data_IF_309454891812
#
_entry.id   IF_309454891812
#
_cell.length_a   1.000
_cell.length_b   1.000
_cell.length_c   1.000
_cell.angle_alpha   90.00
_cell.angle_beta   90.00
_cell.angle_gamma   90.00
#
_symmetry.space_group_name_H-M   'P 1'
#
loop_
_entity.id
_entity.type
_entity.pdbx_description
1 polymer ?
#
# COMPACT_ATOMS: atom_id res chain seq x y z
N UNK A 1 -24.38 -1.12 9.26
CA UNK A 1 -24.89 -1.22 7.88
C UNK A 1 -26.20 -2.26 7.91
N UNK A 2 -27.20 -2.34 7.56
CA UNK A 2 -27.97 -3.37 6.92
C UNK A 2 -26.99 -4.16 5.50
N UNK A 3 -26.71 -5.08 5.17
CA UNK A 3 -26.03 -5.88 4.84
C UNK A 3 -25.53 -5.54 3.71
N UNK A 4 -25.04 -4.41 2.86
CA UNK A 4 -25.13 -3.61 2.27
C UNK A 4 -24.00 -5.18 0.66
N UNK A 5 -25.25 -5.45 -0.38
CA UNK A 5 -24.54 -6.87 -0.94
C UNK A 5 -23.21 -6.01 -2.52
N UNK A 6 -22.55 -7.08 -1.98
CA UNK A 6 -21.42 -6.50 -3.07
C UNK A 6 -21.56 -5.89 -4.17
N UNK A 7 -23.06 -6.35 -4.60
CA UNK A 7 -23.32 -5.73 -5.99
C UNK A 7 -23.74 -4.07 -6.19
N UNK A 8 -24.51 -4.01 -5.36
CA UNK A 8 -24.87 -2.84 -4.76
C UNK A 8 -23.95 -1.89 -4.39
N UNK A 9 -23.21 -2.59 -3.75
CA UNK A 9 -21.76 -1.29 -3.03
C UNK A 9 -20.92 -1.44 -4.71
N UNK A 10 -21.06 -2.05 -5.18
CA UNK A 10 -20.35 -1.70 -6.51
C UNK A 10 -20.60 -0.57 -7.22
N UNK A 11 -21.90 -0.70 -7.68
CA UNK A 11 -22.85 0.05 -8.46
C UNK A 11 -22.79 1.11 -7.91
N UNK A 12 -22.88 1.83 -6.24
CA UNK A 12 -22.98 2.90 -5.79
C UNK A 12 -21.37 3.49 -5.82
N UNK A 13 -20.45 2.79 -5.57
CA UNK A 13 -19.12 3.05 -5.46
C UNK A 13 -18.48 3.60 -7.13
N UNK A 14 -19.13 2.77 -8.19
CA UNK A 14 -19.26 3.07 -9.51
C UNK A 14 -19.46 4.18 -10.20
N UNK A 15 -20.85 4.80 -9.50
CA UNK A 15 -21.64 5.98 -9.51
C UNK A 15 -20.60 7.62 -8.63
N UNK A 16 -20.16 7.12 -7.85
CA UNK A 16 -19.92 8.49 -6.91
C UNK A 16 -18.09 8.49 -7.44
N UNK A 17 -17.48 6.91 -7.79
CA UNK A 17 -16.83 7.59 -8.83
C UNK A 17 -16.06 8.49 -9.85
N UNK A 18 -17.62 8.64 -10.47
CA UNK A 18 -17.87 9.42 -11.78
C UNK A 18 -18.21 11.00 -11.42
N UNK A 19 -17.81 11.34 -10.23
CA UNK A 19 -18.20 12.64 -9.72
C UNK A 19 -16.99 13.38 -9.71
N UNK A 20 -16.78 14.56 -9.97
CA UNK A 20 -15.61 15.36 -9.82
C UNK A 20 -15.06 15.58 -8.36
N UNK A 21 -13.55 15.42 -8.70
CA UNK A 21 -13.01 15.35 -7.03
C UNK A 21 -12.66 14.32 -6.51
N UNK A 22 -13.75 13.35 -6.41
CA UNK A 22 -13.75 11.73 -5.55
C UNK A 22 -12.51 11.10 -6.46
N UNK A 23 -11.80 10.23 -4.81
CA UNK A 23 -10.28 9.60 -5.72
C UNK A 23 -10.56 8.05 -5.21
N UNK A 24 -11.69 8.29 -4.06
CA UNK A 24 -11.62 6.80 -3.23
C UNK A 24 -13.06 6.68 -3.24
N UNK A 25 -13.79 5.80 -2.76
CA UNK A 25 -14.87 5.05 -1.65
C UNK A 25 -14.91 4.00 -0.80
N UNK A 26 -14.91 4.06 -0.30
CA UNK A 26 -14.74 3.09 1.19
C UNK A 26 -16.32 2.80 1.85
N UNK A 27 -15.85 1.88 2.51
CA UNK A 27 -17.04 1.68 3.93
C UNK A 27 -16.22 2.03 5.13
N UNK A 28 -17.05 2.45 5.75
CA UNK A 28 -16.43 2.72 7.85
C UNK A 28 -17.44 3.54 8.30
N UNK A 29 -16.93 3.95 9.46
CA UNK A 29 -17.87 4.90 10.12
C UNK A 29 -17.66 6.39 9.98
N UNK A 30 -18.83 7.28 10.58
CA UNK A 30 -18.71 8.86 9.99
C UNK A 30 -18.08 9.21 11.27
N UNK A 31 -17.42 10.40 11.14
CA UNK A 31 -16.87 11.10 11.82
C UNK A 31 -17.22 12.60 11.52
N UNK A 32 -17.57 12.79 12.88
CA UNK A 32 -18.52 14.53 13.13
C UNK A 32 -17.12 15.22 14.28
N UNK A 33 -16.83 16.15 13.76
CA UNK A 33 -16.07 17.36 14.93
C UNK A 33 -14.91 16.28 15.20
N UNK A 34 -14.07 15.61 14.16
CA UNK A 34 -13.01 15.01 14.30
C UNK A 34 -13.05 13.59 15.03
N UNK A 35 -14.26 13.14 15.65
CA UNK A 35 -14.72 12.34 16.83
C UNK A 35 -15.51 10.80 15.41
N UNK A 36 -14.85 9.53 15.61
CA UNK A 36 -15.48 8.71 15.05
C UNK A 36 -16.88 7.98 15.23
N UNK A 37 -18.21 8.09 14.89
CA UNK A 37 -18.94 7.59 15.45
C UNK A 37 -19.31 6.08 15.38
N UNK A 38 -20.28 5.76 15.83
CA UNK A 38 -20.84 4.25 15.94
C UNK A 38 -22.16 4.63 14.47
N UNK A 39 -22.00 5.48 13.58
CA UNK A 39 -22.97 5.61 12.30
C UNK A 39 -21.87 5.13 11.40
N UNK A 40 -22.39 3.62 10.90
CA UNK A 40 -21.84 3.07 9.58
C UNK A 40 -22.48 4.28 8.15
N UNK A 41 -20.79 4.29 6.73
CA UNK A 41 -21.09 5.23 6.28
C UNK A 41 -20.34 5.28 4.98
N UNK A 42 -20.66 5.12 3.62
CA UNK A 42 -19.40 5.04 2.44
C UNK A 42 -18.60 6.35 2.82
N UNK A 43 -17.50 6.34 3.13
CA UNK A 43 -15.98 6.88 3.51
C UNK A 43 -16.31 7.31 1.90
N UNK A 44 -16.24 8.43 1.40
CA UNK A 44 -15.72 9.11 0.28
C UNK A 44 -14.62 9.80 0.54
N UNK A 45 -13.74 9.96 -0.32
CA UNK A 45 -12.53 10.10 -0.10
C UNK A 45 -12.18 11.34 -1.70
N UNK A 46 -11.83 12.50 -1.16
CA UNK A 46 -11.75 13.69 -2.17
C UNK A 46 -10.36 14.60 -2.68
N UNK A 47 -9.82 15.03 -3.28
CA UNK A 47 -8.66 15.50 -3.37
C UNK A 47 -8.50 16.76 -2.07
N UNK A 48 -9.57 17.25 -2.68
CA UNK A 48 -9.81 18.95 -1.84
C UNK A 48 -11.21 18.99 -1.48
N UNK A 49 -11.16 19.59 -0.33
CA UNK A 49 -12.78 20.27 0.37
C UNK A 49 -13.02 21.34 -0.25
N UNK A 50 -14.07 21.79 -0.84
CA UNK A 50 -14.84 22.99 -1.45
C UNK A 50 -15.86 23.35 -0.69
N UNK A 51 -16.16 24.46 -0.60
CA UNK A 51 -17.19 24.92 -0.07
C UNK A 51 -18.33 24.92 -0.53
N UNK A 52 -19.77 24.30 -0.07
CA UNK A 52 -20.93 24.03 -1.10
C UNK A 52 -21.45 25.17 -1.80
N UNK A 53 -21.23 26.61 -1.92
CA UNK A 53 -21.83 27.21 -2.43
C UNK A 53 -20.67 27.72 -4.09
N UNK A 54 -19.42 26.55 -3.71
CA UNK A 54 -18.36 26.84 -4.83
C UNK A 54 -18.65 25.40 -5.37
N UNK A 55 -19.61 24.51 -4.85
CA UNK A 55 -19.23 24.16 -5.86
C UNK A 55 -20.60 23.60 -7.11
N UNK A 56 -20.30 23.16 -8.05
CA UNK A 56 -21.58 22.75 -9.09
C UNK A 56 -22.50 21.51 -8.13
N UNK A 57 -23.89 21.69 -8.88
CA UNK A 57 -24.63 20.64 -7.78
C UNK A 57 -24.04 19.04 -8.76
N UNK A 58 -23.41 18.93 -9.62
CA UNK A 58 -23.50 17.53 -10.00
C UNK A 58 -21.70 17.44 -9.35
N UNK A 59 -21.01 17.83 -8.56
CA UNK A 59 -19.77 17.54 -7.71
C UNK A 59 -20.32 17.64 -6.20
N UNK A 60 -21.56 17.76 -5.94
CA UNK A 60 -22.08 17.57 -4.62
C UNK A 60 -22.30 16.57 -4.40
N UNK A 61 -21.90 15.33 -3.20
CA UNK A 61 -21.99 14.86 -2.61
C UNK A 61 -22.83 14.86 -1.61
N UNK A 62 -24.05 14.38 -1.92
CA UNK A 62 -25.37 14.40 -0.90
C UNK A 62 -24.89 13.56 0.61
N UNK A 63 -25.09 13.78 1.79
CA UNK A 63 -25.41 12.93 2.82
C UNK A 63 -25.65 11.39 3.18
N UNK A 64 -26.80 11.76 1.86
CA UNK A 64 -27.60 10.59 1.66
C UNK A 64 -27.01 9.90 0.21
N UNK A 65 -27.04 8.80 -0.18
CA UNK A 65 -26.39 8.76 -1.54
C UNK A 65 -27.21 7.17 -1.89
N UNK A 66 -28.19 7.27 -2.67
CA UNK A 66 -29.27 5.56 -2.85
C UNK A 66 -29.44 4.97 -1.73
N UNK A 67 -29.54 5.96 -0.84
CA UNK A 67 -30.02 5.39 0.80
C UNK A 67 -28.82 5.13 1.54
N UNK A 68 -27.47 5.26 1.44
CA UNK A 68 -26.88 4.94 2.47
C UNK A 68 -25.82 6.24 2.72
N UNK A 69 -25.87 6.46 4.14
CA UNK A 69 -24.88 7.55 4.57
C UNK A 69 -23.77 7.94 3.84
N UNK A 70 -23.14 8.96 3.60
CA UNK A 70 -22.36 9.32 3.47
C UNK A 70 -21.16 9.85 4.00
N UNK A 71 -19.74 9.66 4.20
CA UNK A 71 -19.04 11.03 4.64
C UNK A 71 -17.48 11.16 3.84
N UNK A 72 -17.37 12.80 3.67
CA UNK A 72 -16.41 13.27 2.73
C UNK A 72 -15.02 13.72 3.44
N UNK A 73 -14.09 12.51 3.20
CA UNK A 73 -12.47 12.79 3.86
C UNK A 73 -12.13 13.61 2.90
N UNK A 74 -11.22 14.57 2.97
CA UNK A 74 -10.34 14.94 1.94
C UNK A 74 -9.27 14.37 2.54
N UNK A 75 -8.22 14.49 1.69
CA UNK A 75 -6.99 13.60 1.62
C UNK A 75 -5.49 13.73 0.59
N UNK A 76 -6.07 14.41 -0.01
CA UNK A 76 -5.56 15.26 -1.18
C UNK A 76 -5.23 14.31 -2.31
N UNK A 77 -3.91 14.64 -2.99
CA UNK A 77 -4.03 13.78 -3.88
C UNK A 77 -3.02 12.40 -4.31
N UNK A 78 -3.72 11.23 -3.85
CA UNK A 78 -3.08 10.40 -3.74
C UNK A 78 -2.39 9.55 -4.47
N UNK A 79 -0.93 9.63 -4.58
CA UNK A 79 0.14 9.16 -5.76
C UNK A 79 0.82 7.90 -5.58
N UNK A 80 1.03 6.85 -5.86
CA UNK A 80 1.76 5.86 -5.54
C UNK A 80 3.50 6.37 -5.77
N UNK A 81 3.88 5.89 -4.49
CA UNK A 81 5.25 6.35 -4.62
C UNK A 81 6.33 5.89 -5.36
N UNK A 82 6.46 6.39 -6.46
CA UNK A 82 7.46 5.48 -7.35
C UNK A 82 9.18 6.10 -7.01
N UNK A 83 10.32 5.30 -7.34
CA UNK A 83 11.01 5.13 -7.00
C UNK A 83 11.92 6.56 -7.24
N UNK A 84 11.64 6.94 -8.48
CA UNK A 84 11.86 8.34 -9.44
C UNK A 84 11.75 9.64 -9.06
N UNK A 85 10.65 9.96 -8.34
CA UNK A 85 9.98 11.24 -8.20
C UNK A 85 8.73 11.24 -6.88
N UNK A 86 9.40 11.15 -5.60
CA UNK A 86 8.57 11.37 -4.07
C UNK A 86 9.38 12.81 -3.28
N UNK A 87 9.25 13.66 -3.74
CA UNK A 87 9.62 14.66 -2.45
C UNK A 87 9.43 14.33 -1.24
N UNK A 88 10.46 14.47 -0.01
CA UNK A 88 10.13 14.20 1.58
C UNK A 88 9.15 14.65 1.88
N UNK A 89 7.40 13.95 2.47
CA UNK A 89 6.72 13.94 3.23
C UNK A 89 7.61 14.73 4.76
N UNK A 90 7.30 15.52 5.75
CA UNK A 90 7.72 15.76 7.05
C UNK A 90 7.21 14.08 7.64
N UNK A 91 8.69 13.75 7.89
CA UNK A 91 8.27 12.10 8.69
C UNK A 91 8.25 12.74 9.82
N UNK A 92 6.57 12.17 10.99
CA UNK A 92 6.84 12.18 12.27
C UNK A 92 7.74 11.42 12.72
N UNK A 93 8.71 11.60 13.92
CA UNK A 93 9.23 11.04 14.54
C UNK A 93 9.24 10.03 14.95
N UNK A 94 8.83 8.71 14.44
CA UNK A 94 8.82 7.17 15.22
C UNK A 94 9.70 6.84 16.41
N UNK A 95 9.37 6.47 17.34
CA UNK A 95 10.40 6.46 18.45
C UNK A 95 11.35 5.40 18.33
N UNK A 96 11.61 4.73 16.76
CA UNK A 96 12.83 3.71 16.24
C UNK A 96 12.79 4.22 15.41
N UNK A 97 13.84 4.63 14.43
CA UNK A 97 13.85 5.11 12.90
C UNK A 97 14.01 3.47 12.61
N UNK A 98 12.90 3.33 11.57
CA UNK A 98 12.97 1.68 10.82
C UNK A 98 13.85 1.96 9.20
N UNK A 99 13.68 3.54 9.00
CA UNK A 99 14.07 3.73 7.70
C UNK A 99 15.44 3.85 7.85
N UNK A 100 16.11 3.17 8.61
CA UNK A 100 17.59 3.76 8.70
C UNK A 100 18.35 2.19 8.73
N UNK A 101 19.53 2.12 8.22
CA UNK A 101 20.54 0.86 8.18
C UNK A 101 20.79 0.24 9.76
N UNK A 102 19.95 -0.74 9.43
CA UNK A 102 20.19 -1.79 11.31
C UNK A 102 20.93 -3.22 10.74
N UNK A 103 21.92 -3.63 11.22
CA UNK A 103 22.21 -4.68 11.56
C UNK A 103 22.26 -5.86 12.68
N UNK A 104 22.01 -7.26 13.08
CA UNK A 104 20.77 -7.91 12.23
C UNK A 104 19.45 -7.22 11.39
N UNK A 105 18.99 -7.07 10.51
CA UNK A 105 18.07 -6.39 10.29
C UNK A 105 16.97 -6.79 10.92
N UNK A 106 16.04 -6.48 12.23
CA UNK A 106 14.72 -7.01 12.57
C UNK A 106 13.83 -6.71 11.73
N UNK A 107 12.58 -7.27 11.86
CA UNK A 107 11.09 -7.61 11.16
C UNK A 107 11.14 -5.67 11.34
N UNK A 108 9.83 -5.46 10.80
CA UNK A 108 9.50 -4.10 10.61
C UNK A 108 10.50 -3.12 9.66
N UNK A 109 11.59 -3.26 9.65
CA UNK A 109 12.66 -2.24 8.88
C UNK A 109 12.22 -2.31 7.52
N UNK A 110 12.78 -0.92 6.90
CA UNK A 110 12.94 -1.20 5.60
C UNK A 110 13.80 -1.84 4.91
N UNK A 111 13.39 -2.40 3.65
CA UNK A 111 13.71 -3.34 3.24
C UNK A 111 13.47 -3.32 1.29
N UNK A 112 13.77 -3.90 0.40
CA UNK A 112 13.47 -3.49 -0.73
C UNK A 112 14.25 -3.74 -2.02
N UNK A 113 13.86 -4.27 -3.55
CA UNK A 113 14.02 -4.08 -4.32
C UNK A 113 14.77 -3.18 -5.03
N UNK A 114 16.07 -3.09 -5.82
CA UNK A 114 16.49 -1.87 -6.25
C UNK A 114 15.45 -0.97 -6.96
N UNK A 115 14.76 -1.76 -7.64
CA UNK A 115 13.68 -0.96 -8.84
C UNK A 115 12.39 -0.15 -8.20
N UNK A 116 12.21 -0.71 -6.82
CA UNK A 116 10.87 -0.38 -5.75
C UNK A 116 11.42 1.01 -5.06
N UNK A 117 10.60 1.67 -3.99
CA UNK A 117 10.49 2.70 -3.47
C UNK A 117 11.42 2.02 -2.28
N UNK A 118 10.58 1.41 -0.58
CA UNK A 118 10.98 0.79 -0.04
C UNK A 118 9.54 0.10 1.09
N UNK A 119 9.84 -0.78 1.49
CA UNK A 119 8.81 -1.49 2.04
C UNK A 119 9.16 -2.20 3.27
N UNK A 120 8.27 -3.52 3.56
CA UNK A 120 9.12 -3.81 5.10
C UNK A 120 9.54 -5.05 5.07
N UNK A 121 10.53 -5.34 5.70
CA UNK A 121 10.95 -6.66 6.39
C UNK A 121 9.79 -7.22 6.95
N UNK A 122 9.12 -8.37 6.59
CA UNK A 122 7.87 -9.13 7.47
C UNK A 122 8.27 -9.65 8.82
N UNK A 123 9.02 -10.59 8.22
CA UNK A 123 9.90 -12.23 9.04
C UNK A 123 10.85 -12.78 8.30
N UNK A 124 11.57 -13.66 9.60
CA UNK A 124 12.33 -14.02 9.17
C UNK A 124 11.51 -15.77 9.17
N UNK A 125 11.92 -16.59 8.07
CA UNK A 125 11.22 -17.80 8.02
C UNK A 125 11.78 -18.73 7.66
N UNK A 126 11.44 -20.42 7.73
CA UNK A 126 12.37 -21.44 7.49
C UNK A 126 11.96 -22.12 6.59
N UNK A 127 12.66 -22.76 5.73
CA UNK A 127 12.07 -23.22 4.68
C UNK A 127 12.15 -24.60 5.50
N UNK A 128 10.66 -25.62 5.41
CA UNK A 128 10.28 -26.57 6.43
C UNK A 128 11.26 -28.12 5.58
N UNK A 129 11.63 -28.33 4.19
CA UNK A 129 12.40 -29.32 3.60
C UNK A 129 13.76 -29.06 4.14
N UNK A 130 14.00 -28.30 4.24
CA UNK A 130 15.27 -27.54 3.90
C UNK A 130 15.93 -26.99 5.35
N UNK A 131 15.29 -26.45 6.16
CA UNK A 131 15.83 -26.12 7.37
C UNK A 131 16.42 -24.73 7.21
N UNK A 132 16.70 -24.43 6.30
CA UNK A 132 17.34 -22.73 5.54
C UNK A 132 16.19 -21.84 5.88
N UNK A 133 17.03 -20.95 6.62
CA UNK A 133 16.47 -19.24 6.98
C UNK A 133 16.07 -18.47 5.59
N UNK A 134 14.76 -17.78 5.81
CA UNK A 134 14.54 -16.99 4.69
C UNK A 134 13.91 -16.05 5.55
N UNK A 135 13.99 -14.76 3.98
CA UNK A 135 13.23 -13.25 4.76
C UNK A 135 12.06 -13.54 4.28
N UNK A 136 10.86 -12.79 4.87
CA UNK A 136 9.56 -12.74 3.42
C UNK A 136 9.37 -11.10 4.05
N UNK A 137 8.69 -10.27 2.69
CA UNK A 137 7.97 -9.61 2.33
C UNK A 137 6.84 -9.70 1.65
N UNK A 138 6.38 -8.87 0.79
CA UNK A 138 5.80 -9.08 -0.33
C UNK A 138 6.02 -9.36 -1.56
N UNK A 139 5.90 -9.75 -2.79
CA UNK A 139 6.64 -9.55 -3.86
C UNK A 139 6.46 -8.24 -4.40
N UNK A 140 5.39 -7.46 -4.61
CA UNK A 140 5.97 -5.73 -4.70
C UNK A 140 7.09 -4.87 -4.03
N UNK A 141 7.49 -5.51 -3.02
CA UNK A 141 8.72 -4.91 -2.17
C UNK A 141 9.75 -6.04 -2.75
N UNK A 142 9.93 -7.37 -2.98
CA UNK A 142 11.17 -7.76 -3.25
C UNK A 142 11.35 -7.89 -4.33
N UNK A 143 10.61 -7.99 -4.94
CA UNK A 143 10.36 -8.81 -6.52
C UNK A 143 9.61 -8.14 -7.83
N UNK A 144 9.75 -6.38 -7.06
CA UNK A 144 9.00 -5.24 -7.97
C UNK A 144 7.72 -5.59 -8.86
N UNK A 145 6.92 -6.07 -7.96
CA UNK A 145 5.85 -6.26 -8.78
C UNK A 145 5.46 -7.52 -9.71
N UNK A 146 6.37 -8.30 -9.61
CA UNK A 146 6.81 -9.16 -10.76
C UNK A 146 5.78 -10.35 -11.26
N UNK A 147 5.08 -9.96 -12.44
CA UNK A 147 4.19 -11.01 -13.17
C UNK A 147 4.44 -12.72 -13.63
N UNK A 148 5.66 -12.64 -13.50
CA UNK A 148 6.22 -13.87 -13.80
C UNK A 148 7.64 -14.43 -13.74
N UNK A 149 7.56 -15.76 -13.13
CA UNK A 149 8.87 -15.96 -12.59
C UNK A 149 9.71 -16.76 -13.43
N UNK A 150 9.35 -17.08 -14.90
CA UNK A 150 10.63 -17.44 -15.71
C UNK A 150 11.80 -16.69 -16.28
N UNK A 151 12.50 -16.60 -16.22
CA UNK A 151 13.61 -16.13 -17.14
C UNK A 151 14.64 -15.31 -15.77
N UNK A 152 14.11 -14.80 -14.61
CA UNK A 152 14.84 -14.36 -13.99
C UNK A 152 15.67 -15.01 -13.06
N UNK A 153 16.81 -14.37 -13.36
CA UNK A 153 18.20 -15.31 -12.12
C UNK A 153 18.20 -14.76 -10.93
N UNK A 154 17.05 -14.87 -10.09
CA UNK A 154 16.69 -14.86 -8.37
C UNK A 154 17.68 -14.64 -7.53
N UNK A 155 18.55 -15.49 -8.01
CA UNK A 155 19.65 -15.47 -6.90
C UNK A 155 21.18 -14.59 -7.50
N UNK A 156 20.60 -13.61 -8.78
CA UNK A 156 21.36 -12.51 -8.98
C UNK A 156 20.66 -10.97 -8.40
N UNK A 157 19.61 -11.55 -7.99
CA UNK A 157 19.02 -10.00 -7.49
C UNK A 157 18.59 -9.58 -6.36
N UNK A 158 19.37 -8.63 -5.95
CA UNK A 158 20.06 -8.33 -4.38
C UNK A 158 18.44 -7.71 -3.81
N UNK A 159 18.80 -7.55 -2.09
CA UNK A 159 17.89 -7.22 -1.43
C UNK A 159 18.30 -6.19 -0.48
N UNK A 160 17.80 -5.08 -0.31
CA UNK A 160 18.75 -4.16 0.50
C UNK A 160 17.91 -3.98 1.44
N UNK A 161 19.09 -3.61 2.91
CA UNK A 161 18.44 -2.96 3.92
C UNK A 161 19.08 -1.40 4.41
N UNK A 162 18.87 -0.24 4.46
CA UNK A 162 17.43 0.08 4.33
C UNK A 162 17.04 -0.22 2.55
N UNK A 163 15.65 -0.09 2.08
CA UNK A 163 15.20 0.54 0.68
C UNK A 163 15.67 1.50 -0.03
N UNK A 164 16.03 1.22 -1.37
CA UNK A 164 16.36 2.60 -2.16
C UNK A 164 16.27 3.81 -1.60
N UNK A 165 14.67 4.34 -1.24
CA UNK A 165 14.02 5.12 -1.37
C UNK A 165 14.17 5.57 0.46
N UNK A 166 14.56 4.44 1.40
CA UNK A 166 15.49 4.92 2.26
C UNK A 166 16.88 5.53 2.85
N UNK A 167 17.60 5.63 1.51
CA UNK A 167 18.70 5.68 1.21
C UNK A 167 19.94 4.56 0.76
N UNK A 168 19.20 3.54 0.82
CA UNK A 168 19.82 1.73 0.79
C UNK A 168 20.68 1.78 -0.78
N UNK A 169 21.54 1.51 -0.36
CA UNK A 169 23.04 1.44 -1.89
C UNK A 169 23.49 -0.09 -1.91
N UNK A 170 23.44 -0.63 -3.22
CA UNK A 170 23.27 -1.52 -3.81
C UNK A 170 24.95 -2.38 -3.12
N UNK A 171 25.93 -1.42 -3.19
CA UNK A 171 27.34 -2.03 -2.43
C UNK A 171 27.59 -2.18 -0.97
N UNK A 172 26.52 -1.28 -0.87
CA UNK A 172 26.82 -1.79 1.32
C UNK A 172 25.47 -2.27 2.30
N UNK A 173 24.62 -2.49 1.13
CA UNK A 173 23.22 -2.49 1.50
C UNK A 173 22.36 -3.77 1.10
N UNK A 174 22.77 -4.34 0.22
CA UNK A 174 22.52 -6.10 0.35
C UNK A 174 22.51 -6.91 1.53
N UNK A 175 21.64 -7.10 1.86
CA UNK A 175 21.57 -7.99 2.32
C UNK A 175 20.68 -9.46 2.24
N UNK A 176 20.44 -9.95 0.94
CA UNK A 176 20.07 -11.06 0.14
C UNK A 176 20.00 -11.18 -0.87
N UNK A 177 19.67 -11.77 -1.66
CA UNK A 177 19.31 -12.19 -2.77
C UNK A 177 17.71 -12.65 -3.35
N UNK A 178 16.91 -12.58 -3.74
CA UNK A 178 15.71 -13.15 -4.22
C UNK A 178 15.81 -14.62 -4.64
N UNK A 179 14.55 -14.56 -4.08
CA UNK A 179 15.00 -16.29 -3.61
C UNK A 179 13.21 -17.95 -4.28
N UNK A 180 12.47 -16.54 -4.13
CA UNK A 180 11.06 -17.08 -4.43
C UNK A 180 9.87 -16.17 -4.43
N UNK A 181 8.89 -15.74 -5.66
CA UNK A 181 7.85 -15.36 -4.96
C UNK A 181 6.51 -15.77 -5.79
N UNK A 182 5.25 -15.20 -5.54
CA UNK A 182 4.25 -15.77 -6.20
C UNK A 182 3.97 -14.78 -7.39
N UNK A 183 3.72 -14.80 -8.62
CA UNK A 183 3.51 -13.78 -9.79
C UNK A 183 2.54 -13.24 -9.36
N UNK A 184 2.25 -11.87 -9.39
CA UNK A 184 0.77 -11.45 -9.72
C UNK A 184 0.33 -10.89 -10.81
N UNK A 185 -0.80 -11.14 -10.50
CA UNK A 185 -1.92 -11.18 -12.12
C UNK A 185 -2.57 -9.63 -11.89
N UNK A 186 -1.97 -9.05 -12.87
CA UNK A 186 -2.70 -7.41 -13.32
C UNK A 186 -4.60 -7.77 -13.71
N UNK A 187 -5.26 -7.11 -13.10
CA UNK A 187 -6.50 -7.50 -12.97
C UNK A 187 -7.36 -8.54 -13.16
N UNK A 188 -6.96 -9.68 -12.82
CA UNK A 188 -7.13 -11.12 -11.75
C UNK A 188 -6.77 -11.05 -10.32
N UNK A 189 -7.46 -11.69 -9.90
CA UNK A 189 -7.54 -12.03 -8.22
C UNK A 189 -5.96 -12.67 -7.29
N UNK A 190 -5.04 -11.56 -6.89
CA UNK A 190 -4.01 -12.10 -6.21
C UNK A 190 -4.11 -12.51 -5.03
N UNK A 191 -4.40 -13.81 -4.55
CA UNK A 191 -4.62 -14.71 -3.28
C UNK A 191 -3.63 -13.76 -1.99
N UNK A 192 -2.56 -14.06 -2.75
CA UNK A 192 -1.41 -13.84 -1.67
C UNK A 192 -0.48 -12.62 -2.62
N UNK A 193 0.14 -11.77 -1.86
CA UNK A 193 1.34 -11.01 -2.59
C UNK A 193 2.63 -11.31 -1.43
N UNK A 194 3.34 -12.15 -1.79
CA UNK A 194 4.49 -12.77 -1.27
C UNK A 194 5.60 -13.01 -1.84
N UNK A 195 6.72 -12.63 -1.39
CA UNK A 195 8.32 -13.17 -1.96
C UNK A 195 9.36 -13.32 -0.78
N UNK A 196 10.30 -14.45 -0.91
CA UNK A 196 11.22 -14.77 -0.01
C UNK A 196 12.62 -14.12 0.02
N UNK A 197 13.41 -13.81 0.28
CA UNK A 197 14.87 -13.96 0.17
C UNK A 197 15.62 -14.72 0.73
N UNK A 198 16.80 -14.85 0.20
CA UNK A 198 17.93 -15.57 1.26
C UNK A 198 18.88 -14.73 1.58
N UNK A 199 18.99 -14.65 2.81
CA UNK A 199 19.88 -13.75 3.78
C UNK A 199 21.36 -14.05 2.85
N UNK A 200 22.54 -13.02 3.06
CA UNK A 200 23.85 -13.54 2.63
C UNK A 200 24.76 -14.08 3.52
#
# INVERSE_FOLDING_TARGET
MQDLPRSRYRQIKGALMKMPNVIGVGKGFKTTDGLETDQECLVVLVEKKVALADLPRSARIPPLFRGQVTDVVEVGRIKALHPKGSEAVDAQEAPVARNVRIRPAPGGVSIGHPEVTAGTLGAVVWNQETGEMLILSNNHVLADSSTLESGMPLNKVPILQPGVFDGGQIEEDTIATLYRFIPLHPGGLNRFDAALAKPL
#
